data_IF_787126151724
#
_entry.id   IF_787126151724
#
_cell.length_a   1.000
_cell.length_b   1.000
_cell.length_c   1.000
_cell.angle_alpha   90.00
_cell.angle_beta   90.00
_cell.angle_gamma   90.00
#
_symmetry.space_group_name_H-M   'P 1'
#
loop_
_entity.id
_entity.type
_entity.pdbx_description
1 polymer ?
#
# COMPACT_ATOMS: atom_id res chain seq x y z
N UNK A 1 28.33 -42.02 -63.30
CA UNK A 1 28.69 -40.75 -63.68
C UNK A 1 27.29 -40.19 -64.03
N UNK A 2 26.81 -38.82 -62.53
CA UNK A 2 25.90 -38.30 -62.56
C UNK A 2 26.59 -36.68 -62.74
N UNK A 3 26.14 -36.14 -63.67
CA UNK A 3 26.57 -34.35 -63.70
C UNK A 3 26.22 -33.52 -62.64
N UNK A 4 27.05 -32.84 -62.06
CA UNK A 4 27.08 -31.64 -61.09
C UNK A 4 26.96 -30.37 -61.86
N UNK A 5 25.72 -29.58 -61.77
CA UNK A 5 25.49 -28.59 -61.98
C UNK A 5 26.07 -27.38 -61.69
N UNK A 6 26.53 -26.83 -62.03
CA UNK A 6 27.35 -25.51 -61.28
C UNK A 6 26.54 -24.18 -61.05
N UNK A 7 26.68 -24.30 -59.15
CA UNK A 7 25.93 -23.22 -58.50
C UNK A 7 26.20 -21.71 -59.14
N UNK A 8 25.20 -21.03 -59.74
CA UNK A 8 25.67 -19.71 -59.75
C UNK A 8 25.55 -18.20 -58.51
N UNK A 9 26.51 -17.17 -58.69
CA UNK A 9 27.05 -17.11 -57.19
C UNK A 9 25.68 -15.86 -57.38
N UNK A 10 25.03 -15.93 -56.69
CA UNK A 10 23.75 -14.72 -55.94
C UNK A 10 24.86 -13.51 -55.83
N UNK A 11 24.27 -12.75 -56.44
CA UNK A 11 24.99 -11.16 -56.30
C UNK A 11 24.13 -10.54 -55.09
N UNK A 12 24.77 -9.94 -53.75
CA UNK A 12 24.26 -8.92 -53.31
C UNK A 12 23.81 -7.96 -53.35
N UNK A 13 22.35 -7.27 -52.90
CA UNK A 13 22.36 -5.81 -53.62
C UNK A 13 23.19 -5.17 -53.02
N UNK A 14 24.08 -4.09 -53.51
CA UNK A 14 24.70 -3.10 -53.38
C UNK A 14 23.72 -1.63 -52.12
N UNK A 15 23.51 -1.40 -51.39
CA UNK A 15 23.07 -1.01 -50.45
C UNK A 15 23.63 0.61 -50.97
N UNK A 16 22.55 1.36 -51.43
CA UNK A 16 22.96 2.97 -51.47
C UNK A 16 23.52 3.71 -50.70
N UNK A 17 24.84 4.41 -50.45
CA UNK A 17 24.75 5.22 -48.78
C UNK A 17 24.10 6.26 -48.63
N UNK A 18 23.46 6.58 -47.58
CA UNK A 18 22.72 7.32 -46.98
C UNK A 18 22.65 8.69 -47.16
N UNK A 19 22.16 9.72 -47.42
CA UNK A 19 22.16 11.06 -47.60
C UNK A 19 23.27 12.19 -47.27
N UNK A 20 23.55 12.88 -47.53
CA UNK A 20 24.73 13.50 -46.04
C UNK A 20 23.71 13.70 -44.82
N UNK A 21 22.19 14.59 -45.56
CA UNK A 21 21.00 15.48 -44.86
C UNK A 21 20.65 14.15 -43.80
N UNK A 22 20.55 12.99 -43.90
CA UNK A 22 20.11 12.01 -43.09
C UNK A 22 20.68 11.47 -41.94
N UNK A 23 22.40 12.14 -41.76
CA UNK A 23 22.97 11.93 -41.25
C UNK A 23 23.05 12.85 -39.70
N UNK A 24 22.99 12.43 -38.75
CA UNK A 24 22.83 13.49 -37.41
C UNK A 24 23.73 13.95 -37.66
N UNK A 25 23.66 15.41 -37.53
CA UNK A 25 24.69 16.32 -36.92
C UNK A 25 24.72 17.17 -35.70
N UNK A 26 25.92 17.33 -35.41
CA UNK A 26 25.96 17.80 -33.99
C UNK A 26 25.43 18.91 -33.43
N UNK A 27 24.64 19.23 -33.88
CA UNK A 27 23.01 20.33 -33.82
C UNK A 27 22.14 19.10 -33.28
N UNK A 28 21.94 17.94 -33.79
CA UNK A 28 20.74 17.19 -33.17
C UNK A 28 20.98 15.65 -32.11
N UNK A 29 22.44 15.98 -31.34
CA UNK A 29 22.77 14.84 -31.00
C UNK A 29 22.78 16.00 -29.87
N UNK A 30 21.75 16.65 -28.89
CA UNK A 30 21.67 16.97 -27.46
C UNK A 30 22.35 16.69 -26.18
N UNK A 31 23.72 17.50 -25.68
CA UNK A 31 24.24 17.24 -25.08
C UNK A 31 23.62 16.27 -23.74
N UNK A 32 23.60 14.91 -23.61
CA UNK A 32 23.48 13.94 -22.40
C UNK A 32 23.76 14.92 -21.12
N UNK A 33 22.42 14.60 -20.48
CA UNK A 33 22.56 15.39 -19.13
C UNK A 33 23.15 14.40 -18.31
N UNK A 34 24.43 14.77 -17.85
CA UNK A 34 25.57 13.64 -17.22
C UNK A 34 25.12 13.03 -16.14
N UNK A 35 24.05 13.85 -15.82
CA UNK A 35 23.58 13.33 -14.12
C UNK A 35 22.48 12.25 -13.81
N UNK A 36 21.56 12.32 -15.12
CA UNK A 36 20.96 11.40 -15.53
C UNK A 36 20.80 10.57 -14.87
N UNK A 37 21.82 9.35 -14.69
CA UNK A 37 21.89 8.10 -13.95
C UNK A 37 21.86 8.51 -12.66
N UNK A 38 22.20 9.09 -12.16
CA UNK A 38 21.87 9.76 -10.57
C UNK A 38 20.46 10.06 -10.14
N UNK A 39 19.99 10.51 -11.27
CA UNK A 39 18.49 10.79 -10.56
C UNK A 39 17.81 9.59 -10.80
N UNK A 40 18.19 8.97 -11.84
CA UNK A 40 17.56 7.50 -12.06
C UNK A 40 17.28 6.67 -11.15
N UNK A 41 18.54 6.81 -10.68
CA UNK A 41 18.42 6.11 -9.14
C UNK A 41 18.06 6.21 -8.21
N UNK A 42 18.21 7.35 -7.84
CA UNK A 42 17.34 8.40 -6.89
C UNK A 42 15.65 8.19 -6.65
N UNK A 43 15.38 8.32 -8.31
CA UNK A 43 13.98 8.25 -8.24
C UNK A 43 13.56 6.72 -8.07
N UNK A 44 13.95 6.05 -8.28
CA UNK A 44 13.95 4.39 -8.04
C UNK A 44 13.81 4.26 -6.54
N UNK A 45 14.29 5.00 -5.44
CA UNK A 45 14.58 4.42 -4.29
C UNK A 45 13.26 5.87 -3.38
N UNK A 46 12.80 6.12 -4.56
CA UNK A 46 11.66 7.62 -4.02
C UNK A 46 10.64 6.60 -3.90
N UNK A 47 9.25 6.94 -2.63
CA UNK A 47 8.34 6.25 -2.34
C UNK A 47 7.46 6.71 -3.53
N UNK A 48 6.51 6.43 -3.96
CA UNK A 48 5.12 6.88 -5.08
C UNK A 48 6.31 7.13 -6.52
N UNK A 49 6.86 6.53 -7.08
CA UNK A 49 7.51 6.70 -8.19
C UNK A 49 7.26 5.30 -9.00
N UNK A 50 7.31 5.61 -10.22
CA UNK A 50 7.32 4.21 -11.73
C UNK A 50 8.02 4.04 -12.04
N UNK A 51 9.47 3.88 -11.39
CA UNK A 51 10.68 2.79 -11.63
C UNK A 51 10.68 2.52 -10.55
N UNK A 52 10.43 0.49 -11.10
CA UNK A 52 11.07 -0.82 -10.24
C UNK A 52 12.54 -0.11 -9.80
N UNK A 53 12.59 -0.97 -8.26
CA UNK A 53 13.72 -1.06 -8.02
C UNK A 53 14.60 -2.11 -8.60
N UNK A 54 13.34 -3.52 -9.06
CA UNK A 54 14.08 -4.40 -9.67
C UNK A 54 14.76 -4.23 -11.34
N UNK A 55 14.42 -2.86 -11.55
CA UNK A 55 14.74 -2.40 -13.08
C UNK A 55 16.66 -2.09 -12.73
N UNK A 56 17.09 -1.86 -11.50
CA UNK A 56 18.81 -1.23 -11.50
C UNK A 56 18.90 -2.55 -11.43
N UNK A 57 20.18 -2.46 -12.12
CA UNK A 57 21.23 -3.56 -12.07
C UNK A 57 21.62 -3.80 -11.05
N UNK A 58 22.56 -4.69 -10.67
CA UNK A 58 22.53 -5.46 -9.26
C UNK A 58 24.03 -4.48 -8.87
N UNK A 59 25.38 -4.60 -9.69
CA UNK A 59 25.90 -3.76 -10.11
C UNK A 59 26.24 -2.45 -10.59
N UNK A 60 26.23 -1.32 -9.76
CA UNK A 60 26.16 0.19 -10.29
C UNK A 60 27.05 0.60 -10.69
N UNK A 61 27.74 0.40 -12.19
CA UNK A 61 28.66 1.12 -12.79
C UNK A 61 28.30 1.99 -13.65
N UNK A 62 29.18 3.24 -13.85
CA UNK A 62 28.70 4.36 -14.49
C UNK A 62 28.56 3.41 -16.53
N UNK A 63 26.92 4.40 -16.88
CA UNK A 63 26.60 4.07 -17.89
C UNK A 63 25.83 2.81 -17.97
N UNK A 64 25.66 1.77 -16.58
CA UNK A 64 25.28 0.62 -17.09
C UNK A 64 23.70 0.72 -16.85
N UNK A 65 23.36 1.83 -15.51
CA UNK A 65 21.73 1.93 -15.49
C UNK A 65 21.33 2.45 -16.99
N UNK A 66 22.00 3.19 -17.74
CA UNK A 66 21.30 3.64 -19.00
C UNK A 66 21.28 2.87 -20.00
N UNK A 67 21.85 1.64 -19.93
CA UNK A 67 22.31 0.54 -21.00
C UNK A 67 21.33 -0.30 -20.64
N UNK A 68 21.18 -0.43 -18.96
CA UNK A 68 19.99 -1.99 -18.71
C UNK A 68 18.61 -1.09 -19.24
N UNK A 69 18.24 0.04 -18.91
CA UNK A 69 16.95 0.70 -19.46
C UNK A 69 16.44 0.85 -20.93
N UNK A 70 17.68 1.11 -21.90
CA UNK A 70 17.77 0.98 -23.16
C UNK A 70 17.60 -0.62 -23.56
N UNK A 71 18.29 -1.36 -23.33
CA UNK A 71 18.00 -2.72 -23.19
C UNK A 71 16.50 -2.82 -22.90
N UNK A 72 16.22 -2.83 -22.10
CA UNK A 72 14.52 -3.05 -21.42
C UNK A 72 13.60 -2.23 -22.43
N UNK A 73 13.76 -0.75 -22.92
CA UNK A 73 13.19 -0.58 -23.85
C UNK A 73 13.34 -1.79 -25.84
N UNK A 74 14.32 -2.23 -25.77
CA UNK A 74 13.89 -2.80 -27.13
C UNK A 74 13.74 -4.15 -26.56
N UNK A 75 13.52 -4.61 -25.67
CA UNK A 75 12.91 -5.91 -25.20
C UNK A 75 11.48 -5.86 -25.39
N UNK A 76 10.84 -4.83 -24.80
CA UNK A 76 9.56 -4.08 -24.87
C UNK A 76 9.39 -4.06 -26.22
N UNK A 77 9.89 -3.50 -27.19
CA UNK A 77 9.92 -3.38 -28.67
C UNK A 77 9.48 -4.45 -29.55
N UNK A 78 10.47 -5.80 -28.90
CA UNK A 78 10.31 -7.08 -29.73
C UNK A 78 9.16 -7.08 -29.48
N UNK A 79 8.25 -7.89 -30.95
CA UNK A 79 6.92 -8.20 -30.69
C UNK A 79 7.12 -9.20 -30.16
N UNK A 80 5.96 -10.21 -29.57
CA UNK A 80 6.08 -11.21 -28.58
C UNK A 80 6.24 -12.12 -29.71
N UNK A 81 7.01 -13.58 -29.56
CA UNK A 81 7.29 -14.34 -30.23
C UNK A 81 5.71 -15.27 -31.39
N UNK A 82 4.84 -14.87 -30.18
CA UNK A 82 3.09 -15.44 -30.71
C UNK A 82 2.64 -14.50 -31.57
N UNK A 83 2.96 -13.35 -32.10
CA UNK A 83 2.68 -12.68 -33.66
C UNK A 83 3.32 -13.07 -34.62
N UNK A 84 4.37 -13.73 -34.42
CA UNK A 84 5.05 -14.37 -35.97
C UNK A 84 5.00 -15.97 -36.23
N UNK A 85 4.53 -16.41 -35.21
CA UNK A 85 4.32 -18.05 -35.45
C UNK A 85 3.13 -18.25 -34.41
N UNK A 86 1.98 -18.36 -35.16
CA UNK A 86 0.52 -19.03 -33.92
C UNK A 86 1.00 -20.28 -33.71
N UNK A 87 1.92 -21.23 -33.83
CA UNK A 87 2.19 -22.32 -33.19
C UNK A 87 3.45 -22.21 -32.17
N UNK A 88 3.75 -20.63 -31.77
CA UNK A 88 4.74 -20.46 -31.02
C UNK A 88 3.98 -20.48 -29.33
N UNK A 89 3.82 -21.50 -28.57
CA UNK A 89 3.30 -21.31 -27.11
C UNK A 89 4.20 -19.93 -26.29
N UNK A 90 3.16 -19.20 -25.87
CA UNK A 90 3.75 -18.09 -24.78
C UNK A 90 4.93 -18.78 -23.93
N UNK A 91 5.41 -18.74 -24.00
CA UNK A 91 6.93 -18.92 -22.56
C UNK A 91 7.01 -17.77 -21.89
N UNK A 92 6.33 -18.03 -20.49
CA UNK A 92 6.60 -17.18 -19.57
C UNK A 92 8.32 -16.55 -19.76
N UNK A 93 8.31 -15.54 -19.04
CA UNK A 93 10.03 -15.17 -19.32
C UNK A 93 10.08 -15.40 -17.72
N UNK A 94 11.13 -16.29 -17.46
CA UNK A 94 11.91 -16.95 -16.82
C UNK A 94 11.17 -16.32 -15.59
N UNK A 95 10.36 -16.95 -14.35
CA UNK A 95 9.30 -16.69 -13.73
C UNK A 95 10.41 -15.52 -12.36
N UNK A 96 10.32 -14.14 -13.03
CA UNK A 96 10.27 -13.40 -12.39
C UNK A 96 9.92 -13.06 -11.09
N UNK A 97 9.00 -14.09 -10.57
CA UNK A 97 8.14 -14.81 -9.42
C UNK A 97 8.72 -15.82 -8.89
N UNK A 98 9.16 -15.97 -7.64
CA UNK A 98 8.98 -17.08 -6.98
C UNK A 98 7.36 -17.90 -7.39
N UNK A 99 6.77 -19.30 -7.53
CA UNK A 99 5.82 -19.78 -7.29
C UNK A 99 5.67 -19.76 -5.78
N UNK A 100 4.94 -18.82 -5.26
CA UNK A 100 4.63 -19.19 -3.71
C UNK A 100 3.25 -20.09 -3.47
N UNK A 101 4.03 -21.09 -2.13
CA UNK A 101 3.56 -21.87 -2.12
C UNK A 101 2.32 -21.20 -1.09
N UNK A 102 0.60 -21.41 -1.56
CA UNK A 102 0.07 -20.84 -0.88
C UNK A 102 0.07 -21.61 0.76
N UNK A 103 0.38 -20.54 1.50
CA UNK A 103 0.32 -20.97 2.96
C UNK A 103 -1.27 -20.58 3.87
N UNK A 104 -2.14 -21.41 3.66
CA UNK A 104 -3.27 -21.01 4.14
C UNK A 104 -3.36 -20.06 5.65
N UNK A 105 -4.04 -18.71 5.34
CA UNK A 105 -3.38 -18.09 6.84
C UNK A 105 -4.57 -18.73 7.92
N UNK A 106 -4.14 -18.14 9.16
CA UNK A 106 -4.98 -19.27 9.96
C UNK A 106 -6.46 -18.98 10.12
N UNK A 107 -6.64 -17.14 9.51
CA UNK A 107 -8.33 -17.57 8.67
C UNK A 107 -8.88 -18.09 8.16
N UNK A 108 -7.98 -18.86 6.97
CA UNK A 108 -8.77 -19.48 6.47
C UNK A 108 -8.78 -21.11 6.86
N UNK A 109 -8.06 -21.33 8.27
CA UNK A 109 -8.56 -23.00 8.24
C UNK A 109 -10.18 -22.17 9.06
N UNK A 110 -9.95 -21.97 9.42
CA UNK A 110 -11.50 -20.92 10.58
C UNK A 110 -12.91 -21.08 9.67
N UNK A 111 -12.87 -20.67 8.20
CA UNK A 111 -13.08 -20.62 7.02
C UNK A 111 -14.18 -22.51 6.80
N UNK A 112 -12.82 -23.16 6.83
CA UNK A 112 -13.05 -24.30 6.41
C UNK A 112 -13.39 -25.17 7.75
N UNK A 113 -13.11 -24.89 8.81
CA UNK A 113 -13.49 -25.46 10.30
C UNK A 113 -15.05 -24.94 10.18
N UNK A 114 -16.19 -23.81 9.57
CA UNK A 114 -17.29 -23.62 9.69
C UNK A 114 -18.10 -24.38 8.74
N UNK A 115 -17.15 -24.51 7.25
CA UNK A 115 -18.00 -24.89 6.15
C UNK A 115 -17.91 -26.74 6.53
N UNK A 116 -17.10 -26.87 7.22
CA UNK A 116 -17.19 -28.43 7.27
C UNK A 116 -18.67 -28.66 8.60
N UNK A 117 -18.35 -27.74 9.94
CA UNK A 117 -19.83 -27.65 10.66
C UNK A 117 -21.23 -27.70 10.17
N UNK A 118 -21.08 -26.69 9.51
CA UNK A 118 -22.25 -26.16 8.59
C UNK A 118 -22.67 -28.00 7.65
N UNK A 119 -22.12 -28.21 6.79
CA UNK A 119 -21.86 -30.12 6.29
C UNK A 119 -22.79 -30.85 7.11
N UNK A 120 -22.01 -30.97 8.46
CA UNK A 120 -21.99 -31.40 9.71
C UNK A 120 -23.55 -31.48 9.94
N UNK A 121 -24.39 -30.10 10.61
CA UNK A 121 -25.26 -30.02 10.81
C UNK A 121 -26.50 -30.19 9.83
N UNK A 122 -25.80 -30.03 8.15
CA UNK A 122 -27.14 -30.32 7.24
C UNK A 122 -27.09 -32.03 7.60
N UNK A 123 -26.00 -32.73 7.56
CA UNK A 123 -26.25 -34.22 7.22
C UNK A 123 -27.22 -34.78 8.29
N UNK A 124 -26.56 -34.29 9.84
CA UNK A 124 -27.68 -34.14 10.99
C UNK A 124 -29.08 -34.33 11.16
N UNK A 125 -29.37 -33.28 10.48
CA UNK A 125 -30.84 -33.00 10.23
C UNK A 125 -31.54 -33.69 8.93
N UNK A 126 -30.67 -34.45 8.05
CA UNK A 126 -31.30 -35.08 7.14
C UNK A 126 -31.59 -36.26 7.69
N UNK A 127 -30.65 -36.85 8.21
CA UNK A 127 -30.32 -38.10 9.02
C UNK A 127 -31.53 -38.37 9.76
N UNK A 128 -32.18 -37.15 10.57
CA UNK A 128 -33.05 -36.97 11.44
C UNK A 128 -34.47 -37.04 10.81
N UNK A 129 -34.60 -37.05 9.28
CA UNK A 129 -35.71 -36.57 8.42
C UNK A 129 -36.15 -35.05 8.74
N UNK A 130 -35.38 -34.05 9.24
CA UNK A 130 -36.01 -32.66 9.33
C UNK A 130 -35.66 -32.03 8.16
N UNK A 131 -36.18 -31.15 7.13
CA UNK A 131 -36.15 -30.70 6.19
C UNK A 131 -35.73 -29.19 6.41
N UNK A 132 -36.08 -28.79 7.14
CA UNK A 132 -36.04 -27.31 8.29
C UNK A 132 -35.41 -27.49 9.39
N UNK A 133 -34.22 -27.25 10.37
CA UNK A 133 -33.94 -26.82 11.24
C UNK A 133 -34.78 -26.37 12.52
N UNK A 134 -34.81 -27.08 13.58
CA UNK A 134 -35.77 -27.16 14.79
C UNK A 134 -35.75 -25.13 15.03
N UNK A 135 -36.60 -24.58 15.01
CA UNK A 135 -36.98 -23.20 15.47
C UNK A 135 -37.49 -23.31 16.80
N UNK A 136 -36.86 -22.63 17.70
CA UNK A 136 -37.84 -22.32 18.85
C UNK A 136 -38.90 -21.58 19.17
N UNK A 137 -39.86 -22.07 19.29
CA UNK A 137 -41.42 -21.45 19.36
C UNK A 137 -41.58 -19.85 19.67
N UNK A 138 -40.21 -19.26 20.13
CA UNK A 138 -40.51 -17.95 20.92
C UNK A 138 -38.99 -17.40 19.47
N UNK A 139 -38.92 -17.73 18.62
CA UNK A 139 -38.38 -17.13 17.63
C UNK A 139 -39.41 -16.62 16.55
N UNK A 140 -40.06 -15.82 17.00
CA UNK A 140 -41.25 -15.43 16.10
C UNK A 140 -41.33 -15.78 14.53
N UNK A 141 -42.29 -16.49 14.33
CA UNK A 141 -42.56 -16.43 12.92
C UNK A 141 -43.51 -15.17 12.34
N UNK A 142 -42.66 -14.75 11.36
CA UNK A 142 -43.01 -13.48 10.80
C UNK A 142 -43.95 -13.72 10.37
N UNK A 143 -45.29 -12.62 10.90
CA UNK A 143 -46.32 -11.86 10.28
C UNK A 143 -46.24 -11.40 8.96
N UNK A 144 -47.35 -11.70 7.96
CA UNK A 144 -47.07 -11.67 6.49
C UNK A 144 -47.00 -10.38 6.11
N UNK A 145 -47.02 -8.84 6.80
CA UNK A 145 -46.93 -7.99 7.25
C UNK A 145 -45.69 -7.08 7.61
N UNK A 146 -44.74 -7.87 8.54
CA UNK A 146 -44.15 -7.36 8.71
C UNK A 146 -42.86 -6.94 7.89
N UNK A 147 -42.40 -5.76 7.87
CA UNK A 147 -41.47 -4.71 7.02
C UNK A 147 -40.32 -5.42 7.56
N UNK A 148 -39.31 -5.74 6.78
CA UNK A 148 -38.23 -6.13 6.67
C UNK A 148 -37.25 -5.65 7.20
N UNK A 149 -37.23 -4.17 7.00
CA UNK A 149 -36.56 -3.23 6.61
C UNK A 149 -36.11 -2.43 8.55
N UNK A 150 -36.92 -2.72 9.70
CA UNK A 150 -36.83 -2.54 10.90
C UNK A 150 -36.14 -3.45 11.85
N UNK A 151 -35.44 -3.77 12.16
CA UNK A 151 -34.83 -4.13 13.11
C UNK A 151 -34.73 -5.75 13.81
N UNK A 152 -34.99 -6.36 12.62
CA UNK A 152 -35.27 -8.51 12.50
C UNK A 152 -33.67 -9.02 12.54
N UNK A 153 -33.73 -9.74 12.82
CA UNK A 153 -32.46 -10.83 12.79
C UNK A 153 -32.65 -11.60 11.42
N UNK A 154 -31.45 -10.86 10.40
CA UNK A 154 -30.84 -11.34 9.20
C UNK A 154 -31.27 -13.01 9.13
N UNK A 155 -32.23 -13.94 8.36
CA UNK A 155 -31.63 -15.04 8.25
C UNK A 155 -30.61 -15.66 7.57
N UNK A 156 -29.82 -16.54 8.31
CA UNK A 156 -28.82 -16.90 7.81
C UNK A 156 -28.51 -17.00 6.70
N UNK A 157 -28.21 -16.62 5.59
CA UNK A 157 -27.96 -17.31 4.48
C UNK A 157 -26.71 -18.39 4.30
N UNK A 158 -27.27 -19.40 4.27
CA UNK A 158 -25.99 -20.45 3.87
C UNK A 158 -24.84 -20.74 3.31
N UNK A 159 -25.19 -19.75 2.03
CA UNK A 159 -24.20 -19.28 1.19
C UNK A 159 -23.20 -18.04 1.95
N UNK A 160 -22.09 -18.18 1.57
CA UNK A 160 -20.83 -16.74 2.11
C UNK A 160 -21.46 -15.54 1.02
N UNK A 161 -21.34 -14.17 1.51
CA UNK A 161 -21.87 -13.73 0.51
C UNK A 161 -21.00 -13.07 -0.41
N UNK A 162 -20.96 -13.39 -1.73
CA UNK A 162 -19.78 -13.09 -2.85
C UNK A 162 -19.36 -11.97 -2.41
N UNK A 163 -19.52 -10.93 -1.94
CA UNK A 163 -18.99 -9.47 -1.80
C UNK A 163 -18.32 -9.27 -0.63
N UNK A 164 -18.39 -10.25 0.83
CA UNK A 164 -18.37 -10.27 1.96
C UNK A 164 -16.44 -9.85 1.57
N UNK A 165 -15.56 -10.73 0.78
CA UNK A 165 -14.35 -10.07 0.71
C UNK A 165 -14.21 -9.01 0.23
N UNK A 166 -15.00 -8.64 -0.86
CA UNK A 166 -15.11 -6.99 -1.87
C UNK A 166 -15.19 -5.88 -0.30
N UNK A 167 -15.95 -5.92 0.79
CA UNK A 167 -16.42 -5.50 1.69
C UNK A 167 -15.04 -5.42 2.85
N UNK A 168 -14.60 -6.32 2.90
CA UNK A 168 -13.39 -6.72 3.82
C UNK A 168 -11.79 -5.86 3.14
N UNK A 169 -12.14 -6.19 1.55
CA UNK A 169 -10.70 -5.81 0.71
C UNK A 169 -11.14 -3.92 0.73
N UNK A 170 -11.92 -3.46 0.72
CA UNK A 170 -12.03 -2.10 0.63
C UNK A 170 -12.24 -1.39 2.35
N UNK A 171 -12.56 -2.04 3.60
CA UNK A 171 -12.52 -1.70 4.74
C UNK A 171 -10.79 -1.58 4.94
N UNK A 172 -9.72 -2.38 4.49
CA UNK A 172 -8.68 -3.08 4.43
C UNK A 172 -7.80 -2.17 3.66
N UNK A 173 -8.11 -1.30 2.53
CA UNK A 173 -7.96 -0.28 2.20
C UNK A 173 -7.52 0.85 2.60
N UNK A 174 -8.96 1.09 3.23
CA UNK A 174 -9.01 2.53 3.75
C UNK A 174 -8.03 2.37 5.40
N UNK A 175 -8.12 1.18 5.96
CA UNK A 175 -7.04 1.35 6.89
C UNK A 175 -5.74 1.43 6.30
N UNK A 176 -5.24 0.60 5.31
CA UNK A 176 -4.15 1.01 5.43
C UNK A 176 -3.74 2.38 4.68
N UNK A 177 -4.87 2.80 4.26
CA UNK A 177 -4.95 4.99 3.89
C UNK A 177 -4.45 5.70 4.75
N UNK A 178 -5.75 5.11 6.14
CA UNK A 178 -5.75 5.87 7.30
C UNK A 178 -4.71 5.65 7.81
N UNK A 179 -3.94 4.56 7.73
CA UNK A 179 -2.26 4.09 8.89
C UNK A 179 -0.83 5.12 7.50
N UNK A 180 -1.32 5.56 6.39
CA UNK A 180 0.10 6.15 5.75
C UNK A 180 0.04 7.56 6.86
N UNK A 181 -0.85 8.06 6.77
CA UNK A 181 -1.52 9.32 7.73
C UNK A 181 -1.15 9.54 8.92
N UNK A 182 0.59 9.71 8.75
CA UNK A 182 1.38 9.59 10.13
C UNK A 182 1.04 10.69 11.00
N UNK A 183 0.47 11.87 10.40
CA UNK A 183 -0.04 13.15 11.38
C UNK A 183 -0.84 13.89 10.60
N UNK A 184 -2.24 13.45 11.43
CA UNK A 184 -3.47 14.38 10.92
C UNK A 184 -3.75 15.09 9.91
N UNK A 185 -4.54 15.39 9.25
CA UNK A 185 -4.48 16.58 7.82
C UNK A 185 -3.60 17.76 7.95
N UNK A 186 -3.01 18.09 7.25
CA UNK A 186 -2.27 19.20 7.63
C UNK A 186 -2.73 20.57 7.29
N UNK A 187 -2.62 20.92 8.51
CA UNK A 187 -3.63 22.51 8.90
C UNK A 187 -2.37 23.71 8.16
N UNK A 188 -2.26 24.29 7.27
CA UNK A 188 -1.46 25.29 7.45
C UNK A 188 -1.69 26.33 8.25
N UNK A 189 -0.24 26.88 8.54
CA UNK A 189 -0.27 27.69 9.84
C UNK A 189 -0.43 29.19 9.05
N UNK A 190 -1.92 29.60 8.95
CA UNK A 190 -2.92 30.21 8.82
C UNK A 190 -3.08 31.45 9.43
N UNK A 191 -2.81 32.62 9.13
CA UNK A 191 -3.50 33.89 9.90
C UNK A 191 -4.80 33.42 10.06
N UNK A 192 -5.58 33.13 11.36
CA UNK A 192 -7.31 33.30 10.92
C UNK A 192 -7.05 33.85 12.50
N UNK A 193 -7.71 34.78 12.70
CA UNK A 193 -8.49 35.58 13.73
C UNK A 193 -9.15 34.92 14.72
N UNK A 194 -9.39 34.81 15.89
CA UNK A 194 -10.24 34.54 16.84
C UNK A 194 -10.83 35.49 16.91
N UNK A 195 -12.11 34.94 17.82
CA UNK A 195 -12.94 35.98 19.23
C UNK A 195 -13.38 34.90 19.89
N UNK A 196 -13.51 34.08 19.82
CA UNK A 196 -14.66 33.11 20.46
C UNK A 196 -14.68 31.68 19.86
N UNK A 197 -13.77 30.66 20.26
CA UNK A 197 -13.89 29.22 20.21
C UNK A 197 -13.20 28.77 18.99
N UNK A 198 -12.37 28.17 19.41
CA UNK A 198 -11.52 27.40 18.77
C UNK A 198 -10.59 27.37 17.84
N UNK A 199 -9.20 27.00 17.14
CA UNK A 199 -8.33 27.38 16.46
C UNK A 199 -6.71 27.39 17.32
N UNK A 200 -6.52 26.45 17.19
CA UNK A 200 -4.96 26.63 17.76
C UNK A 200 -3.69 26.91 17.60
N UNK A 201 -3.92 28.43 17.45
CA UNK A 201 -2.52 29.42 16.46
C UNK A 201 -2.08 31.01 17.08
N UNK A 202 -2.72 30.50 18.57
CA UNK A 202 -1.89 31.59 19.31
C UNK A 202 -0.39 31.22 19.58
N UNK A 203 0.77 31.84 18.86
CA UNK A 203 1.94 31.62 19.07
C UNK A 203 1.90 31.64 20.23
N UNK A 204 2.65 30.60 21.41
CA UNK A 204 2.91 31.19 22.70
C UNK A 204 3.67 32.25 22.78
N UNK A 205 2.99 33.42 23.08
CA UNK A 205 4.20 34.68 23.47
C UNK A 205 4.41 34.88 25.22
N UNK A 206 5.34 35.02 25.06
CA UNK A 206 5.69 35.37 26.87
C UNK A 206 5.14 35.94 27.60
N UNK A 207 3.96 36.62 27.08
CA UNK A 207 2.61 37.12 27.62
C UNK A 207 1.66 35.95 28.57
N UNK A 208 1.61 34.64 27.31
CA UNK A 208 0.85 33.83 27.51
C UNK A 208 1.82 32.32 28.56
N UNK A 209 2.89 32.92 28.77
CA UNK A 209 3.83 31.41 29.32
C UNK A 209 3.08 31.41 30.54
N UNK A 210 2.73 32.49 31.59
CA UNK A 210 2.63 32.23 32.83
C UNK A 210 1.30 31.12 32.88
N UNK A 211 0.37 31.91 32.07
CA UNK A 211 -0.84 30.90 31.93
C UNK A 211 -0.48 29.65 31.66
N UNK A 212 0.24 29.18 30.77
CA UNK A 212 0.46 27.93 30.42
C UNK A 212 1.35 26.86 31.26
N UNK A 213 1.93 27.92 32.70
CA UNK A 213 3.08 26.88 33.50
C UNK A 213 1.77 26.96 34.59
N UNK A 214 0.99 27.87 35.07
CA UNK A 214 -0.50 27.51 35.45
C UNK A 214 -1.29 26.19 35.24
N UNK A 215 -1.64 25.95 33.96
CA UNK A 215 -2.36 25.09 33.31
C UNK A 215 -1.62 23.45 33.33
N UNK A 216 -0.31 23.56 33.05
CA UNK A 216 0.64 22.59 33.00
C UNK A 216 0.94 22.00 34.34
N UNK A 217 0.95 23.04 35.42
CA UNK A 217 0.62 22.95 37.13
C UNK A 217 0.13 21.92 37.71
N UNK A 218 -1.47 22.36 37.05
CA UNK A 218 -2.52 21.83 37.48
C UNK A 218 -2.91 20.83 37.02
N UNK A 219 -2.45 20.07 35.54
CA UNK A 219 -2.62 18.95 35.26
C UNK A 219 -1.88 17.85 35.41
N UNK A 220 -0.27 18.40 35.68
CA UNK A 220 0.84 17.99 36.55
C UNK A 220 0.40 17.16 38.41
N UNK A 221 -0.32 18.32 38.90
CA UNK A 221 -0.91 17.98 40.52
C UNK A 221 -1.66 16.82 40.24
N UNK A 222 -2.95 16.98 39.61
CA UNK A 222 -4.07 15.95 39.15
C UNK A 222 -3.32 14.82 38.65
N UNK A 223 -2.89 14.39 37.93
CA UNK A 223 -2.33 13.37 37.39
C UNK A 223 -1.00 12.74 38.56
N UNK A 224 -0.40 13.40 39.13
CA UNK A 224 0.66 12.91 40.34
C UNK A 224 0.26 13.49 41.50
N UNK A 225 -0.60 12.87 42.00
CA UNK A 225 -1.19 13.42 43.52
C UNK A 225 0.23 13.42 44.66
N UNK A 226 1.00 12.12 44.36
CA UNK A 226 2.17 11.69 45.43
C UNK A 226 3.66 12.20 45.23
N UNK A 227 3.49 13.39 44.18
CA UNK A 227 5.03 14.01 43.66
C UNK A 227 4.62 15.42 43.79
N UNK A 228 5.78 16.09 43.97
CA UNK A 228 5.66 17.54 44.42
C UNK A 228 6.69 18.01 42.95
N UNK A 229 5.99 18.89 42.11
CA UNK A 229 6.95 19.62 40.99
C UNK A 229 6.92 20.64 40.99
N UNK A 230 7.95 21.24 40.87
CA UNK A 230 8.38 22.49 40.58
C UNK A 230 8.33 22.88 39.33
N UNK A 231 7.68 23.84 38.22
CA UNK A 231 7.44 24.27 37.20
C UNK A 231 7.76 25.43 37.24
N UNK A 232 9.11 25.84 36.22
CA UNK A 232 9.37 26.81 35.99
C UNK A 232 9.91 27.64 34.49
N UNK A 233 10.26 28.80 34.49
CA UNK A 233 11.00 29.18 33.32
C UNK A 233 12.23 29.63 33.64
N UNK A 234 12.99 29.11 32.76
CA UNK A 234 14.25 29.88 32.52
C UNK A 234 14.34 30.82 31.82
N UNK A 235 15.61 31.61 31.65
CA UNK A 235 15.36 32.84 31.03
C UNK A 235 15.80 33.23 29.53
N UNK A 236 15.84 31.69 29.23
CA UNK A 236 15.75 31.29 27.31
C UNK A 236 13.95 30.63 27.10
N UNK A 237 13.06 31.38 28.24
CA UNK A 237 11.21 30.93 28.03
C UNK A 237 11.61 29.72 28.06
N UNK A 238 12.63 28.28 28.28
CA UNK A 238 12.20 27.14 28.29
C UNK A 238 11.50 26.17 29.36
N UNK A 239 10.12 25.92 29.78
CA UNK A 239 9.66 25.07 30.71
C UNK A 239 10.65 23.93 31.27
N UNK A 240 11.36 23.91 32.30
CA UNK A 240 11.25 23.11 33.30
C UNK A 240 10.67 22.43 34.49
N UNK A 241 10.34 21.11 34.51
CA UNK A 241 10.06 20.30 34.99
C UNK A 241 10.84 19.66 36.64
N UNK A 242 10.89 19.88 37.58
CA UNK A 242 11.46 19.70 38.69
C UNK A 242 10.71 18.33 39.46
N UNK A 243 10.87 17.23 39.53
CA UNK A 243 10.20 16.36 40.30
C UNK A 243 11.00 15.89 41.44
N UNK A 244 10.32 16.29 42.74
CA UNK A 244 10.90 15.54 44.09
C UNK A 244 9.77 14.41 44.90
N UNK A 245 11.00 13.31 44.55
CA UNK A 245 9.56 12.14 45.20
C UNK A 245 10.09 12.25 46.45
N UNK A 246 9.07 12.88 47.30
CA UNK A 246 8.38 12.32 48.85
C UNK A 246 8.71 11.07 49.14
N UNK A 247 9.41 10.84 49.56
CA UNK A 247 9.68 9.60 50.56
C UNK A 247 8.31 9.57 52.22
N UNK A 248 6.97 9.57 51.59
CA UNK A 248 6.34 9.14 51.94
C UNK A 248 6.81 7.79 53.31
N UNK A 249 7.87 8.68 54.75
CA UNK A 249 8.26 7.32 55.71
C UNK A 249 6.56 6.96 56.12
N UNK A 250 6.13 5.63 55.43
CA UNK A 250 5.36 4.82 56.17
C UNK A 250 5.82 4.51 57.98
N UNK A 251 4.72 5.40 58.37
CA UNK A 251 4.55 4.79 59.82
C UNK A 251 3.28 3.87 60.14
#
# INVERSE_FOLDING_TARGET
MADQAPETPTKEPKQQPLPHYALPNFSTVLPTYSNHESDVIAQAFRIGNFLSLQDLPSRIKPGQVSRSRCQKILDNRQPSDAATDPSARYQPKPKLFSEFEYMPSPYSIVETIHAQERAEQKASLEKAGHKKPFVLADTAVKLKYEDGFHGGIRPYKDTPDPWEAADDQALRHKWLQDAQILAGPWRPSGRVKGSTGEAATEIPCAKSLPEIIESLRKDLESDWEDYDFIVCSTDDEHIVSVSRAILRSYN
#
